data_IF_363045134674
#
_entry.id   IF_363045134674
#
_cell.length_a   1.000
_cell.length_b   1.000
_cell.length_c   1.000
_cell.angle_alpha   90.00
_cell.angle_beta   90.00
_cell.angle_gamma   90.00
#
_symmetry.space_group_name_H-M   'P 1'
#
loop_
_entity.id
_entity.type
_entity.pdbx_description
1 polymer ?
#
# COMPACT_ATOMS: atom_id res chain seq x y z
N UNK A 1 -9.29 10.22 8.67
CA UNK A 1 -9.44 9.57 9.38
C UNK A 1 -11.19 9.34 8.21
N UNK A 2 -11.03 9.27 6.96
CA UNK A 2 -12.19 9.06 5.79
C UNK A 2 -12.12 7.81 5.24
N UNK A 3 -10.86 7.19 4.86
CA UNK A 3 -10.48 6.29 4.16
C UNK A 3 -11.40 4.69 4.46
N UNK A 4 -12.00 4.65 5.64
CA UNK A 4 -12.36 3.45 6.49
C UNK A 4 -13.90 2.91 5.93
N UNK A 5 -14.88 3.52 5.41
CA UNK A 5 -16.35 3.58 5.33
C UNK A 5 -16.50 2.19 4.54
N UNK A 6 -15.61 2.62 3.31
CA UNK A 6 -15.92 1.39 2.00
C UNK A 6 -14.86 -0.10 2.20
N UNK A 7 -14.17 0.24 2.90
CA UNK A 7 -13.30 -0.96 3.31
C UNK A 7 -13.37 -1.67 4.33
N UNK A 8 -14.58 -1.59 5.02
CA UNK A 8 -15.34 -2.18 5.99
C UNK A 8 -15.84 -3.24 5.61
N UNK A 9 -16.95 -3.42 4.67
CA UNK A 9 -17.52 -4.35 3.93
C UNK A 9 -16.51 -5.42 3.50
N UNK A 10 -15.68 -4.97 2.99
CA UNK A 10 -14.85 -6.13 2.67
C UNK A 10 -13.84 -6.49 3.51
N UNK A 11 -13.02 -5.76 4.73
CA UNK A 11 -12.80 -6.16 6.26
C UNK A 11 -13.67 -7.16 6.71
N UNK A 12 -15.09 -6.69 6.97
CA UNK A 12 -15.73 -7.39 7.77
C UNK A 12 -15.82 -9.07 7.20
N UNK A 13 -15.58 -9.04 6.03
CA UNK A 13 -16.17 -10.33 5.73
C UNK A 13 -15.13 -11.45 6.13
N UNK A 14 -13.66 -10.68 6.21
CA UNK A 14 -12.57 -11.50 6.10
C UNK A 14 -11.56 -11.27 7.14
N UNK A 15 -11.54 -10.48 8.52
CA UNK A 15 -11.06 -9.94 9.24
C UNK A 15 -12.46 -9.77 10.64
N UNK A 16 -11.64 -10.15 11.44
CA UNK A 16 -12.33 -10.35 12.84
C UNK A 16 -11.16 -10.06 14.14
N UNK A 17 -11.09 -9.19 14.49
CA UNK A 17 -9.93 -9.22 15.40
C UNK A 17 -10.40 -8.80 17.08
N UNK A 18 -10.17 -10.17 17.79
CA UNK A 18 -10.44 -9.80 19.06
C UNK A 18 -9.54 -8.90 19.69
N UNK A 19 -9.92 -8.16 20.22
CA UNK A 19 -9.02 -7.34 21.39
C UNK A 19 -8.24 -8.10 22.83
N UNK A 20 -7.25 -8.01 22.28
CA UNK A 20 -6.20 -8.82 23.63
C UNK A 20 -5.22 -7.99 24.38
N UNK A 21 -5.93 -7.87 25.33
CA UNK A 21 -5.07 -6.82 26.62
C UNK A 21 -3.81 -7.22 27.26
N UNK A 22 -3.11 -6.74 27.52
CA UNK A 22 -1.56 -6.91 28.26
C UNK A 22 -1.43 -7.87 29.29
N UNK A 23 -0.52 -9.00 29.17
CA UNK A 23 0.37 -9.10 29.86
C UNK A 23 1.19 -10.75 29.65
N UNK A 24 2.82 -10.20 29.13
CA UNK A 24 3.23 -10.93 28.85
C UNK A 24 4.76 -10.52 29.10
N UNK A 25 5.04 -9.99 30.31
CA UNK A 25 6.38 -9.44 30.76
C UNK A 25 6.72 -9.97 31.94
N UNK A 26 7.40 -11.47 31.95
CA UNK A 26 8.06 -12.06 33.16
C UNK A 26 8.34 -13.57 32.79
N UNK A 27 9.29 -14.11 30.93
CA UNK A 27 9.95 -15.26 31.05
C UNK A 27 11.08 -14.97 30.07
N UNK A 28 12.14 -14.10 30.71
CA UNK A 28 12.99 -14.05 29.74
C UNK A 28 14.51 -14.59 30.33
N UNK A 29 13.94 -15.57 31.36
CA UNK A 29 15.62 -16.60 32.09
C UNK A 29 15.21 -17.71 32.16
N UNK A 30 15.19 -18.78 31.16
CA UNK A 30 15.58 -19.79 31.27
C UNK A 30 15.81 -20.47 29.94
N UNK A 31 16.99 -20.99 29.17
CA UNK A 31 16.94 -21.33 28.10
C UNK A 31 15.85 -22.32 27.22
N UNK A 32 15.22 -21.89 26.38
CA UNK A 32 14.52 -22.42 25.86
C UNK A 32 14.67 -22.05 24.68
N UNK A 33 15.30 -23.19 23.63
CA UNK A 33 15.18 -23.48 21.97
C UNK A 33 14.18 -23.09 21.65
N UNK A 34 13.45 -21.94 21.63
CA UNK A 34 12.18 -22.05 20.69
C UNK A 34 12.65 -21.17 19.63
N UNK A 35 12.32 -22.10 18.53
CA UNK A 35 12.22 -22.38 17.28
C UNK A 35 11.68 -20.80 16.74
N UNK A 36 12.08 -19.64 16.30
CA UNK A 36 11.59 -18.14 16.46
C UNK A 36 9.99 -18.37 15.82
N UNK A 37 8.76 -18.24 16.36
CA UNK A 37 8.12 -17.78 16.05
C UNK A 37 7.27 -16.59 15.73
N UNK A 38 6.58 -15.99 14.30
CA UNK A 38 6.10 -14.87 13.58
C UNK A 38 4.89 -14.87 13.57
N UNK A 39 3.91 -14.20 14.25
CA UNK A 39 2.50 -13.94 14.27
C UNK A 39 2.17 -13.58 12.84
N UNK A 40 1.22 -14.50 12.07
CA UNK A 40 1.18 -13.91 10.69
C UNK A 40 -0.64 -14.26 10.45
N UNK A 41 -1.03 -13.23 9.88
CA UNK A 41 -2.23 -13.72 9.24
C UNK A 41 -2.17 -14.59 7.69
N UNK A 42 -2.75 -15.80 7.57
CA UNK A 42 -2.66 -17.08 6.91
C UNK A 42 -4.36 -17.21 6.07
N UNK A 43 -4.12 -17.08 4.78
CA UNK A 43 -5.23 -18.06 4.43
C UNK A 43 -4.83 -19.76 4.19
N UNK A 44 -6.07 -20.31 4.55
CA UNK A 44 -6.02 -21.82 4.63
C UNK A 44 -6.79 -22.34 3.50
N UNK A 45 -7.84 -21.90 3.38
CA UNK A 45 -8.81 -21.65 2.06
C UNK A 45 -9.47 -20.48 1.68
N UNK A 46 -9.95 -20.27 0.69
CA UNK A 46 -10.50 -18.95 -0.29
C UNK A 46 -11.70 -19.07 0.73
N UNK A 47 -12.55 -19.27 0.69
CA UNK A 47 -13.52 -19.36 1.35
C UNK A 47 -14.13 -19.38 3.04
N UNK A 48 -12.36 -18.89 3.51
CA UNK A 48 -12.42 -18.81 5.02
C UNK A 48 -11.78 -17.29 4.88
N UNK A 49 -12.19 -16.65 6.43
CA UNK A 49 -11.25 -15.17 6.70
C UNK A 49 -10.09 -15.84 7.37
N UNK A 50 -9.25 -14.82 6.93
CA UNK A 50 -7.55 -14.88 7.20
C UNK A 50 -7.43 -15.45 8.79
N UNK A 51 -6.94 -16.81 9.70
CA UNK A 51 -6.14 -16.71 10.34
C UNK A 51 -4.82 -16.30 10.99
N UNK A 52 -5.09 -15.54 12.31
CA UNK A 52 -3.74 -15.49 12.60
C UNK A 52 -2.94 -17.00 13.43
N UNK A 53 -2.18 -17.26 12.99
CA UNK A 53 -1.00 -18.44 13.24
C UNK A 53 0.38 -18.08 13.79
N UNK A 54 0.87 -18.69 14.50
CA UNK A 54 2.65 -18.57 15.03
C UNK A 54 2.98 -19.78 13.98
N UNK A 55 3.83 -18.95 13.15
CA UNK A 55 4.72 -19.10 11.79
C UNK A 55 5.94 -19.47 12.24
N UNK A 56 6.66 -20.25 11.92
CA UNK A 56 8.20 -20.99 11.90
C UNK A 56 8.58 -19.60 11.04
N UNK A 57 9.89 -18.79 11.75
CA UNK A 57 10.81 -18.00 10.85
C UNK A 57 11.31 -18.72 9.75
N UNK A 58 11.19 -17.85 8.86
CA UNK A 58 12.48 -18.35 7.79
C UNK A 58 13.93 -17.41 7.71
N UNK A 59 14.81 -18.16 7.22
CA UNK A 59 16.13 -17.63 7.21
C UNK A 59 16.13 -16.45 6.06
N UNK A 60 16.84 -15.51 6.73
CA UNK A 60 17.46 -14.53 5.63
C UNK A 60 18.12 -15.08 4.45
N UNK A 61 17.75 -15.24 2.74
CA UNK A 61 19.02 -14.75 1.77
C UNK A 61 19.81 -13.36 1.51
N UNK A 62 20.75 -14.16 0.93
CA UNK A 62 21.53 -12.44 0.05
C UNK A 62 20.70 -11.85 -0.54
N UNK A 63 20.87 -10.33 -0.04
CA UNK A 63 19.87 -9.32 -0.62
C UNK A 63 18.70 -9.37 0.12
N UNK A 64 18.26 -9.76 1.00
CA UNK A 64 17.48 -9.85 2.03
C UNK A 64 17.59 -9.16 3.65
N UNK A 65 16.50 -8.65 3.84
CA UNK A 65 15.99 -7.85 4.93
C UNK A 65 15.08 -8.30 5.25
N UNK A 66 15.35 -8.25 7.14
CA UNK A 66 13.98 -8.56 7.89
C UNK A 66 13.36 -7.24 8.50
N UNK A 67 12.36 -7.43 8.36
CA UNK A 67 11.63 -6.04 9.19
C UNK A 67 10.59 -5.67 10.00
N UNK A 68 10.62 -6.08 11.50
CA UNK A 68 9.97 -5.66 12.08
C UNK A 68 8.64 -4.86 11.86
N UNK A 69 7.41 -5.75 11.46
CA UNK A 69 6.40 -4.68 11.10
C UNK A 69 5.79 -4.02 12.52
N UNK A 70 5.75 -2.71 12.17
CA UNK A 70 4.70 -1.49 12.59
C UNK A 70 3.49 -1.30 12.08
N UNK A 71 3.54 -1.45 10.79
CA UNK A 71 2.12 -1.12 10.36
C UNK A 71 2.12 -1.37 8.57
N UNK A 72 1.09 -1.79 8.32
CA UNK A 72 0.94 -2.57 7.08
C UNK A 72 -0.61 -2.00 6.02
N UNK A 73 -0.27 -1.69 4.74
CA UNK A 73 -1.31 -1.22 3.78
C UNK A 73 -2.23 -2.36 3.43
N UNK A 74 -3.09 -1.87 3.10
CA UNK A 74 -4.51 -3.25 2.47
C UNK A 74 -4.40 -2.78 0.76
N UNK A 75 -3.90 -3.34 0.13
CA UNK A 75 -3.95 -2.72 -1.69
C UNK A 75 -4.97 -4.00 -2.37
N UNK A 76 -5.03 -3.84 -3.60
CA UNK A 76 -6.48 -4.53 -4.02
C UNK A 76 -5.37 -5.32 -4.56
N UNK A 77 -4.38 -5.46 -4.35
CA UNK A 77 -3.79 -7.04 -4.65
C UNK A 77 -3.79 -8.01 -3.84
N UNK A 78 -4.07 -7.47 -2.18
CA UNK A 78 -3.84 -8.41 -1.81
C UNK A 78 -5.10 -8.96 -1.81
N UNK A 79 -6.06 -8.29 -1.33
CA UNK A 79 -7.69 -8.38 -1.55
C UNK A 79 -7.91 -9.12 -2.70
N UNK A 80 -7.48 -9.31 -4.01
CA UNK A 80 -7.52 -10.15 -4.70
C UNK A 80 -6.72 -11.11 -4.73
N UNK A 81 -5.86 -11.48 -4.39
CA UNK A 81 -5.06 -12.66 -3.89
C UNK A 81 -5.59 -13.43 -2.75
N UNK A 82 -5.80 -13.00 -1.69
CA UNK A 82 -7.45 -13.53 -0.82
C UNK A 82 -8.48 -14.15 -1.11
N UNK A 83 -9.12 -13.43 -2.49
CA UNK A 83 -9.91 -13.83 -2.61
C UNK A 83 -9.94 -14.62 -3.96
N UNK A 84 -8.84 -15.35 -4.21
CA UNK A 84 -8.37 -16.14 -5.47
C UNK A 84 -8.67 -15.73 -6.90
N UNK A 85 -9.04 -14.24 -6.99
CA UNK A 85 -9.35 -13.27 -8.16
C UNK A 85 -8.40 -13.04 -8.48
N UNK A 86 -7.94 -13.15 -10.19
CA UNK A 86 -6.69 -12.57 -10.63
C UNK A 86 -6.20 -13.74 -11.71
N UNK A 87 -5.13 -13.47 -12.67
CA UNK A 87 -4.60 -14.61 -13.23
C UNK A 87 -3.38 -15.14 -12.90
N UNK A 88 -3.15 -15.21 -11.66
CA UNK A 88 -2.43 -16.48 -11.22
C UNK A 88 -3.55 -16.01 -9.37
N UNK A 89 -3.71 -17.60 -8.69
CA UNK A 89 -4.30 -18.04 -8.01
C UNK A 89 -2.46 -18.38 -6.97
N UNK A 90 -2.52 -18.01 -5.57
CA UNK A 90 -1.57 -17.90 -4.88
C UNK A 90 -1.74 -19.64 -4.57
N UNK A 91 -0.65 -20.18 -4.13
CA UNK A 91 -0.56 -21.62 -3.40
C UNK A 91 -1.18 -21.19 -1.86
N UNK A 92 -2.00 -22.55 -1.48
CA UNK A 92 -2.07 -22.42 0.11
C UNK A 92 -1.24 -23.54 0.79
N UNK A 93 -0.75 -23.09 2.30
CA UNK A 93 -1.31 -21.84 2.40
C UNK A 93 -1.05 -20.34 1.88
N UNK A 94 -1.71 -19.32 2.05
CA UNK A 94 -0.98 -18.01 1.62
C UNK A 94 -0.68 -16.98 2.39
N UNK A 95 -0.13 -16.05 2.61
CA UNK A 95 0.58 -15.27 3.73
C UNK A 95 0.65 -13.58 2.48
N UNK A 96 -0.54 -13.50 3.15
CA UNK A 96 -1.24 -11.68 2.30
C UNK A 96 -0.52 -10.90 2.56
N UNK A 97 -0.51 -9.35 2.19
CA UNK A 97 0.76 -8.26 2.56
C UNK A 97 1.64 -8.18 2.04
N UNK A 98 1.74 -7.25 1.41
CA UNK A 98 3.34 -6.45 0.53
C UNK A 98 3.55 -5.31 0.67
N UNK A 99 3.14 -4.17 1.21
CA UNK A 99 3.83 -2.98 1.39
C UNK A 99 3.32 -2.76 3.06
N UNK A 100 4.55 -2.67 3.67
CA UNK A 100 4.60 -2.52 5.35
C UNK A 100 5.53 -0.94 5.47
N UNK A 101 5.44 -0.52 6.52
CA UNK A 101 6.41 0.11 7.39
C UNK A 101 7.00 -0.23 8.92
N UNK A 102 8.39 -0.19 9.18
CA UNK A 102 8.49 -0.75 10.18
C UNK A 102 10.91 -0.72 10.45
N UNK A 103 10.89 -1.61 10.81
CA UNK A 103 12.21 -1.31 11.02
C UNK A 103 13.39 -2.37 11.00
N UNK A 104 14.44 -2.24 10.84
CA UNK A 104 14.90 -3.49 10.33
C UNK A 104 16.06 -4.13 11.40
N UNK A 105 15.63 -5.63 11.09
CA UNK A 105 16.30 -6.12 12.54
C UNK A 105 17.31 -7.32 12.36
N UNK A 106 17.38 -7.33 10.78
CA UNK A 106 18.42 -8.47 10.46
C UNK A 106 18.46 -8.25 8.88
N UNK A 107 19.87 -8.35 8.51
CA UNK A 107 19.83 -7.80 7.08
C UNK A 107 21.43 -8.93 6.22
N UNK A 108 21.27 -9.20 5.09
CA UNK A 108 22.17 -10.00 4.77
C UNK A 108 22.59 -9.16 3.06
N UNK A 109 23.11 -7.67 3.08
CA UNK A 109 22.91 -6.98 1.90
C UNK A 109 24.63 -7.00 1.99
N UNK A 110 24.72 -6.70 0.49
CA UNK A 110 26.24 -6.42 0.41
C UNK A 110 27.09 -5.11 0.57
N UNK A 111 28.19 -5.31 1.36
CA UNK A 111 28.91 -4.66 1.90
C UNK A 111 28.78 -2.87 0.81
N UNK A 112 28.97 -3.10 -0.20
CA UNK A 112 28.96 -2.19 -1.32
C UNK A 112 27.29 -1.15 -1.92
N UNK A 113 26.50 -1.32 -1.21
CA UNK A 113 25.15 -0.42 -1.65
C UNK A 113 25.28 0.98 -1.48
N UNK A 114 24.89 1.44 -2.46
CA UNK A 114 25.24 3.49 -2.29
C UNK A 114 23.93 4.04 -1.48
N UNK A 115 23.09 2.90 -1.47
CA UNK A 115 22.07 2.74 -0.45
C UNK A 115 22.10 2.05 0.69
N UNK A 116 22.86 2.33 1.32
CA UNK A 116 22.88 1.15 3.17
C UNK A 116 21.51 1.46 3.87
N UNK A 117 20.82 0.71 3.62
CA UNK A 117 19.92 0.07 4.47
C UNK A 117 20.85 -0.91 5.71
N UNK A 118 20.56 -0.43 7.03
CA UNK A 118 21.10 -0.93 8.28
C UNK A 118 19.97 -1.31 9.26
N UNK A 119 20.44 -2.30 10.09
CA UNK A 119 20.05 -2.65 11.54
C UNK A 119 19.85 -1.60 12.04
N UNK A 120 18.04 -1.37 12.75
CA UNK A 120 17.61 -0.38 13.65
C UNK A 120 17.23 0.87 12.06
N UNK A 121 17.43 0.79 11.03
CA UNK A 121 17.04 2.13 10.37
C UNK A 121 15.40 1.54 9.68
N UNK A 122 14.26 3.16 10.28
CA UNK A 122 12.76 3.30 10.01
C UNK A 122 13.03 2.84 8.63
N UNK A 123 11.59 2.11 8.03
CA UNK A 123 12.32 2.23 6.48
C UNK A 123 10.11 1.57 5.86
N UNK A 124 9.59 1.56 4.84
CA UNK A 124 9.14 1.37 3.82
C UNK A 124 9.14 0.37 3.01
N UNK A 125 8.48 -0.54 2.66
CA UNK A 125 9.28 -1.74 1.84
C UNK A 125 8.09 -2.51 0.88
N UNK A 126 8.51 -2.97 -0.18
CA UNK A 126 7.22 -3.84 -0.98
C UNK A 126 7.84 -5.03 -1.15
N UNK A 127 6.94 -6.11 -0.17
CA UNK A 127 7.27 -7.15 -0.04
C UNK A 127 6.72 -8.36 -1.30
N UNK A 128 7.18 -7.57 -2.74
CA UNK A 128 5.82 -7.92 -3.69
C UNK A 128 6.05 -9.33 -4.08
N UNK A 129 7.23 -10.27 -4.27
CA UNK A 129 7.50 -11.33 -4.36
C UNK A 129 7.50 -12.40 -3.34
N UNK A 130 7.44 -11.67 -2.01
CA UNK A 130 7.55 -12.58 -1.13
C UNK A 130 6.23 -12.47 -0.64
N UNK A 131 5.27 -11.79 -0.21
CA UNK A 131 4.33 -11.00 0.58
C UNK A 131 4.86 -11.20 1.93
N UNK A 132 3.38 -11.86 2.82
CA UNK A 132 3.42 -11.75 4.40
C UNK A 132 3.66 -10.57 4.91
N UNK A 133 3.29 -9.70 4.40
CA UNK A 133 3.72 -7.89 5.22
C UNK A 133 2.49 -8.15 6.23
N UNK A 134 1.39 -8.80 6.11
CA UNK A 134 0.46 -8.81 7.15
C UNK A 134 0.43 -9.58 8.54
N UNK A 135 2.12 -9.58 8.89
CA UNK A 135 2.68 -10.10 9.98
C UNK A 135 3.43 -9.61 10.46
N UNK A 136 3.88 -9.49 12.32
CA UNK A 136 4.26 -9.00 13.20
C UNK A 136 6.05 -9.25 12.65
N UNK A 137 6.38 -10.02 11.66
CA UNK A 137 7.89 -9.68 10.72
C UNK A 137 7.59 -10.35 9.22
N UNK A 138 8.00 -9.54 8.73
CA UNK A 138 8.49 -9.80 7.02
C UNK A 138 9.93 -9.55 6.08
N UNK A 139 10.23 -10.21 5.32
CA UNK A 139 11.11 -10.41 4.63
C UNK A 139 10.72 -9.71 3.56
N UNK A 140 12.29 -8.72 2.59
CA UNK A 140 12.00 -8.22 1.86
C UNK A 140 13.25 -7.83 1.17
N UNK A 141 13.00 -7.61 0.05
CA UNK A 141 14.73 -7.82 -1.15
C UNK A 141 14.93 -6.37 -0.55
N UNK A 142 16.35 -5.81 -0.38
CA UNK A 142 16.78 -4.53 0.03
C UNK A 142 16.68 -3.90 -1.01
N UNK A 143 16.86 -4.30 -2.60
CA UNK A 143 15.84 -3.14 -3.62
C UNK A 143 14.59 -2.40 -3.21
N UNK A 144 13.80 -2.97 -3.10
CA UNK A 144 12.50 -3.11 -2.74
C UNK A 144 12.30 -2.36 -0.73
N UNK A 145 13.76 -1.75 -0.50
CA UNK A 145 12.96 -1.27 0.61
C UNK A 145 13.88 0.04 0.87
N UNK A 146 13.21 1.43 1.26
CA UNK A 146 13.40 2.52 1.02
C UNK A 146 13.50 3.46 2.76
N UNK A 147 14.49 3.74 2.95
CA UNK A 147 14.42 4.61 4.54
C UNK A 147 13.34 5.94 4.82
N UNK A 148 12.87 5.80 5.94
CA UNK A 148 11.60 6.66 6.02
C UNK A 148 12.46 7.39 7.33
N UNK A 149 12.90 8.80 6.90
CA UNK A 149 13.25 9.96 7.78
C UNK A 149 12.47 11.18 7.72
N UNK A 150 11.51 11.27 6.74
CA UNK A 150 10.71 12.55 6.60
C UNK A 150 9.22 12.48 7.38
N UNK A 151 8.72 11.56 7.43
CA UNK A 151 7.47 11.39 8.31
C UNK A 151 7.69 9.91 9.06
N UNK A 152 6.64 9.76 10.02
CA UNK A 152 6.44 8.79 10.36
C UNK A 152 5.81 6.94 9.53
N UNK A 153 6.03 6.30 10.17
CA UNK A 153 5.48 4.60 9.87
C UNK A 153 4.20 4.56 9.40
N UNK A 154 3.14 5.11 10.27
CA UNK A 154 1.77 5.28 9.94
C UNK A 154 1.36 5.78 8.39
N UNK A 155 1.96 7.41 8.45
CA UNK A 155 1.88 7.70 6.81
C UNK A 155 2.70 6.78 5.89
N UNK A 156 3.96 6.49 6.26
CA UNK A 156 4.89 5.65 5.32
C UNK A 156 4.40 4.48 4.70
N UNK A 157 3.70 3.82 5.49
CA UNK A 157 3.20 2.60 5.11
C UNK A 157 1.93 2.31 3.32
N UNK A 158 1.31 3.92 3.55
CA UNK A 158 0.47 4.12 1.93
C UNK A 158 1.54 4.75 0.94
N UNK A 159 2.25 4.83 1.21
CA UNK A 159 3.21 5.94 0.01
C UNK A 159 3.66 5.07 -0.87
N UNK A 160 4.52 4.22 -0.60
CA UNK A 160 5.30 3.52 -2.23
C UNK A 160 4.53 2.93 -2.77
N UNK A 161 3.75 1.89 -2.71
CA UNK A 161 3.27 1.52 -3.86
C UNK A 161 2.15 2.25 -5.01
N UNK A 162 1.28 3.34 -3.74
CA UNK A 162 0.25 3.81 -4.37
C UNK A 162 1.10 5.15 -5.38
N UNK A 163 2.38 5.76 -4.79
CA UNK A 163 2.79 6.90 -5.05
C UNK A 163 3.99 6.71 -6.74
N UNK A 164 4.69 5.12 -6.42
CA UNK A 164 5.50 4.76 -7.29
C UNK A 164 4.67 4.33 -8.40
N UNK A 165 3.39 3.42 -8.43
CA UNK A 165 2.59 3.47 -9.24
C UNK A 165 2.14 4.75 -10.61
N UNK A 166 1.60 5.97 -9.46
CA UNK A 166 1.29 7.43 -9.94
C UNK A 166 1.86 7.32 -11.12
N UNK A 167 3.33 7.81 -10.19
CA UNK A 167 4.62 8.36 -11.06
C UNK A 167 5.05 7.62 -11.96
N UNK A 168 4.97 5.88 -12.19
CA UNK A 168 5.00 4.98 -13.28
C UNK A 168 4.26 5.44 -14.45
N UNK A 169 2.70 5.82 -14.37
CA UNK A 169 1.53 5.96 -14.81
C UNK A 169 1.70 7.30 -16.01
N UNK A 170 1.67 8.83 -14.72
CA UNK A 170 1.37 9.64 -15.04
C UNK A 170 3.04 10.54 -15.79
N UNK A 171 4.10 10.23 -15.37
CA UNK A 171 5.47 10.47 -15.78
C UNK A 171 6.16 9.27 -16.53
N UNK A 172 6.55 8.20 -16.84
CA UNK A 172 7.03 7.31 -17.45
C UNK A 172 6.10 6.92 -18.72
N UNK A 173 4.80 6.92 -18.87
CA UNK A 173 3.37 6.86 -19.60
C UNK A 173 3.47 8.02 -19.97
N UNK A 174 2.60 8.60 -19.50
CA UNK A 174 1.56 10.22 -19.41
C UNK A 174 2.51 10.90 -20.20
N UNK A 175 4.06 11.13 -19.98
CA UNK A 175 4.71 12.54 -19.71
C UNK A 175 4.44 13.70 -19.41
N UNK A 176 3.40 13.88 -18.64
CA UNK A 176 2.91 15.12 -17.76
C UNK A 176 4.13 16.07 -17.60
N UNK A 177 3.59 17.12 -17.90
CA UNK A 177 4.21 18.56 -17.74
C UNK A 177 3.55 19.43 -17.01
N UNK A 178 3.97 20.58 -16.38
CA UNK A 178 3.25 21.75 -16.21
C UNK A 178 2.29 22.55 -17.44
N UNK A 179 0.74 22.47 -16.84
CA UNK A 179 -0.64 22.72 -17.49
C UNK A 179 -0.94 21.88 -18.34
N UNK A 180 -0.54 20.61 -17.96
CA UNK A 180 -0.60 19.22 -18.93
C UNK A 180 -2.59 18.84 -18.39
N UNK A 181 -3.26 18.85 -18.87
CA UNK A 181 -4.70 18.47 -18.14
C UNK A 181 -4.67 17.15 -18.30
N UNK A 182 -4.97 16.34 -16.89
CA UNK A 182 -4.97 15.36 -16.58
C UNK A 182 -6.57 14.91 -15.89
N UNK A 183 -7.12 13.82 -16.08
CA UNK A 183 -8.21 13.30 -15.88
C UNK A 183 -7.92 12.35 -14.93
N UNK A 184 -8.39 12.10 -13.34
CA UNK A 184 -8.52 11.28 -12.48
C UNK A 184 -9.52 10.03 -12.30
N UNK A 185 -9.57 9.10 -13.05
CA UNK A 185 -11.36 8.33 -12.77
C UNK A 185 -11.70 7.60 -11.51
N UNK A 186 -9.99 7.19 -10.89
CA UNK A 186 -10.28 6.59 -9.34
C UNK A 186 -10.02 7.88 -8.26
N UNK A 187 -10.77 8.90 -8.01
CA UNK A 187 -9.69 10.24 -7.54
C UNK A 187 -9.70 9.87 -5.74
N UNK A 188 -10.51 8.83 -5.14
CA UNK A 188 -10.55 8.56 -4.25
C UNK A 188 -10.00 7.62 -3.65
N UNK A 189 -9.28 6.90 -4.43
CA UNK A 189 -9.01 5.06 -4.18
C UNK A 189 -7.23 6.12 -3.67
N UNK A 190 -6.27 5.03 -2.73
CA UNK A 190 -5.04 5.23 -2.69
C UNK A 190 -3.91 5.54 -3.56
N UNK A 191 -4.46 5.32 -5.41
CA UNK A 191 -3.54 5.40 -6.25
C UNK A 191 -4.42 6.23 -6.84
N UNK A 192 -5.51 6.90 -6.49
CA UNK A 192 -5.97 7.83 -7.38
C UNK A 192 -5.75 9.45 -6.74
N UNK A 193 -5.86 9.29 -4.94
CA UNK A 193 -5.36 10.56 -4.45
C UNK A 193 -3.86 10.35 -4.40
N UNK A 194 -2.84 9.85 -4.65
CA UNK A 194 -1.41 9.80 -4.79
C UNK A 194 -1.26 10.40 -6.41
N UNK A 195 -2.60 10.02 -7.58
CA UNK A 195 -2.52 10.56 -9.01
C UNK A 195 -2.41 11.98 -8.81
N UNK A 196 -3.34 12.46 -7.85
CA UNK A 196 -4.04 13.78 -7.62
C UNK A 196 -2.84 14.53 -7.14
N UNK A 197 -2.26 14.60 -6.13
CA UNK A 197 -1.11 15.23 -5.59
C UNK A 197 -0.11 15.07 -6.64
N UNK A 198 0.48 14.07 -6.91
CA UNK A 198 1.63 14.38 -7.61
C UNK A 198 1.38 15.24 -9.08
N UNK A 199 0.57 14.87 -9.55
CA UNK A 199 0.50 15.94 -10.64
C UNK A 199 -0.31 17.15 -10.53
N UNK A 200 -1.18 17.48 -9.50
CA UNK A 200 -1.23 18.95 -9.07
C UNK A 200 -0.42 19.55 -8.54
N UNK A 201 0.32 18.87 -7.64
CA UNK A 201 1.23 19.34 -6.46
C UNK A 201 2.80 19.07 -6.66
N UNK A 202 3.43 18.34 -7.43
CA UNK A 202 4.78 18.08 -8.38
C UNK A 202 4.81 18.38 -9.61
N UNK A 203 3.68 18.33 -10.75
CA UNK A 203 3.68 18.41 -12.09
C UNK A 203 3.22 19.74 -12.14
N UNK A 204 2.44 20.62 -11.12
CA UNK A 204 1.68 22.05 -11.36
C UNK A 204 0.86 21.65 -12.62
N UNK A 205 0.35 20.23 -12.89
CA UNK A 205 -0.66 20.18 -14.06
C UNK A 205 -1.91 20.48 -13.51
N UNK A 206 -3.26 20.66 -14.73
CA UNK A 206 -4.48 20.94 -14.23
C UNK A 206 -5.19 19.96 -14.44
N UNK A 207 -5.40 19.58 -12.87
CA UNK A 207 -5.96 17.92 -12.63
C UNK A 207 -7.44 17.94 -12.42
N UNK A 208 -8.48 17.61 -13.80
CA UNK A 208 -9.81 16.97 -13.02
C UNK A 208 -9.85 15.97 -12.54
N UNK A 209 -10.80 15.50 -11.31
CA UNK A 209 -10.62 14.40 -10.55
C UNK A 209 -12.41 14.19 -10.37
N UNK A 210 -12.31 12.56 -10.78
CA UNK A 210 -14.03 12.39 -10.67
C UNK A 210 -14.32 11.38 -9.45
N UNK A 211 -15.13 10.93 -8.47
CA UNK A 211 -15.66 10.41 -7.71
C UNK A 211 -16.67 10.10 -7.76
N UNK A 212 -17.49 8.96 -6.67
CA UNK A 212 -19.12 8.96 -6.81
C UNK A 212 -19.70 9.78 -5.66
N UNK A 213 -19.01 10.35 -5.03
CA UNK A 213 -20.04 11.27 -3.62
C UNK A 213 -19.59 12.49 -3.79
N UNK A 214 -20.55 13.65 -3.23
CA UNK A 214 -19.66 14.73 -3.08
C UNK A 214 -19.00 15.16 -1.97
N UNK A 215 -18.73 14.52 -0.73
CA UNK A 215 -17.78 14.39 0.14
C UNK A 215 -16.51 13.76 -0.26
N UNK A 216 -16.62 13.14 -1.26
CA UNK A 216 -15.24 12.12 -1.94
C UNK A 216 -14.63 13.46 -3.03
N UNK A 217 -15.14 14.54 -3.54
CA UNK A 217 -14.29 15.54 -4.49
C UNK A 217 -14.15 16.63 -3.81
N UNK A 218 -14.30 16.60 -1.82
CA UNK A 218 -14.07 17.68 -1.27
C UNK A 218 -12.56 17.51 -1.04
N UNK A 219 -12.11 16.30 -0.69
CA UNK A 219 -10.92 15.24 -0.42
C UNK A 219 -9.97 15.57 -1.56
N UNK A 220 -10.45 15.24 -3.09
CA UNK A 220 -9.42 15.45 -4.24
C UNK A 220 -9.27 16.97 -4.30
N UNK A 221 -10.24 17.80 -4.10
CA UNK A 221 -10.14 19.49 -4.11
C UNK A 221 -8.98 19.58 -3.16
N UNK A 222 -8.92 19.26 -1.82
CA UNK A 222 -7.99 19.50 -0.71
C UNK A 222 -6.59 18.62 -0.93
N UNK A 223 -6.74 17.67 -1.82
CA UNK A 223 -5.46 17.38 -2.67
C UNK A 223 -5.11 17.64 -3.50
N UNK A 224 -5.19 18.88 -4.29
CA UNK A 224 -5.34 19.50 -5.26
C UNK A 224 -5.79 19.88 -6.57
N UNK A 225 -7.09 18.60 -6.60
CA UNK A 225 -7.62 18.92 -7.81
C UNK A 225 -8.17 20.15 -8.39
N UNK A 226 -8.11 20.65 -9.41
CA UNK A 226 -8.84 22.16 -9.99
C UNK A 226 -10.12 22.13 -10.27
N UNK A 227 -10.57 20.88 -10.72
CA UNK A 227 -12.08 20.42 -10.51
C UNK A 227 -11.85 19.44 -9.97
N UNK A 228 -13.41 18.52 -8.91
CA UNK A 228 -13.23 17.58 -8.60
C UNK A 228 -15.01 17.55 -9.05
N UNK A 229 -15.27 16.38 -9.08
CA UNK A 229 -16.71 16.16 -9.78
C UNK A 229 -17.66 15.00 -9.43
N UNK A 230 -18.68 14.69 -8.86
CA UNK A 230 -19.69 13.70 -8.94
C UNK A 230 -19.84 13.48 -10.66
N UNK A 231 -19.76 11.92 -10.61
CA UNK A 231 -20.87 11.88 -12.37
C UNK A 231 -21.29 10.28 -11.88
N UNK A 232 -22.32 9.97 -13.25
CA UNK A 232 -22.88 8.93 -13.23
C UNK A 232 -21.38 8.64 -14.91
N UNK A 233 -21.19 6.92 -14.81
CA UNK A 233 -20.09 6.68 -16.08
C UNK A 233 -20.57 7.02 -17.62
N UNK A 234 -21.90 7.48 -17.91
CA UNK A 234 -22.79 7.54 -19.19
C UNK A 234 -22.33 9.03 -19.54
N UNK A 235 -21.96 9.86 -18.55
CA UNK A 235 -22.10 11.41 -18.58
C UNK A 235 -20.66 11.81 -18.14
N UNK A 236 -19.94 11.04 -17.93
CA UNK A 236 -18.07 11.29 -17.81
C UNK A 236 -17.81 12.35 -18.68
N UNK A 237 -17.65 11.49 -20.21
CA UNK A 237 -17.14 12.64 -21.29
C UNK A 237 -17.92 13.62 -21.76
N UNK A 238 -19.48 13.99 -21.10
CA UNK A 238 -19.97 15.65 -21.42
C UNK A 238 -19.62 16.09 -20.68
N UNK A 239 -19.59 15.75 -19.04
CA UNK A 239 -18.84 16.66 -17.91
C UNK A 239 -17.45 16.96 -18.46
N UNK A 240 -16.53 16.03 -18.87
CA UNK A 240 -15.01 15.93 -18.84
C UNK A 240 -14.85 17.60 -20.01
N UNK A 241 -15.62 17.19 -21.51
CA UNK A 241 -16.05 18.83 -22.34
C UNK A 241 -16.56 19.64 -21.62
N UNK A 242 -17.70 20.28 -20.96
CA UNK A 242 -17.96 21.06 -20.17
C UNK A 242 -16.91 21.97 -19.89
N UNK A 243 -16.06 20.96 -19.02
CA UNK A 243 -15.13 21.48 -17.59
C UNK A 243 -13.75 22.14 -18.91
N UNK A 244 -13.79 21.23 -19.69
CA UNK A 244 -12.44 21.30 -20.79
C UNK A 244 -12.78 22.69 -21.98
N UNK A 245 -14.26 23.01 -21.67
CA UNK A 245 -14.92 24.08 -22.72
C UNK A 245 -13.93 23.26 -24.48
N UNK A 246 -14.42 21.90 -24.05
CA UNK A 246 -14.59 21.07 -25.71
C UNK A 246 -13.23 20.48 -25.82
N UNK A 247 -12.01 21.16 -25.54
CA UNK A 247 -10.76 20.80 -25.68
C UNK A 247 -10.79 19.22 -25.37
N UNK A 248 -10.90 18.83 -24.21
CA UNK A 248 -10.47 17.85 -23.94
C UNK A 248 -9.28 17.81 -22.78
N UNK A 249 -9.00 16.74 -22.64
CA UNK A 249 -7.62 16.19 -21.39
C UNK A 249 -6.67 15.17 -22.83
N UNK A 250 -5.36 15.71 -21.68
CA UNK A 250 -4.30 15.35 -22.60
C UNK A 250 -3.70 13.68 -21.95
N UNK A 251 -4.07 13.52 -20.45
CA UNK A 251 -3.67 12.30 -19.94
C UNK A 251 -5.26 11.29 -19.20
N UNK A 252 -5.54 10.49 -19.32
CA UNK A 252 -6.32 9.60 -18.52
C UNK A 252 -5.96 8.74 -17.47
#
# INVERSE_FOLDING_TARGET
MFAFKNSRLILNKYLRFPLISERLYLLSEIGYNRSASVKSAVLTDFEKPLEIQDVKEKNLKKGEVRIKVHYCSVNTLDLNMVGGQGRVKPNLPFYPGYEVSGEVIEEQLPDDTENVISIGDKVVALCKNNFGGFSTQCIANGNDVWRVSTTDLERASVLADNYSLAMLGLFRRGKIKEKTTVLVTAGVGGLGLAAVDIAANVYKSKVIAVCSTDDKSELLRNKGAWSALTFEPKNLRTIVKDVTKNKGVDVV
#
